data_IF_845997010998
#
_entry.id   IF_845997010998
#
_cell.length_a   1.000
_cell.length_b   1.000
_cell.length_c   1.000
_cell.angle_alpha   90.00
_cell.angle_beta   90.00
_cell.angle_gamma   90.00
#
_symmetry.space_group_name_H-M   'P 1'
#
loop_
_entity.id
_entity.type
_entity.pdbx_description
1 polymer ?
#
# COMPACT_ATOMS: atom_id res chain seq x y z
N UNK A 1 -14.01 -9.95 26.47
CA UNK A 1 -13.54 -9.30 26.79
C UNK A 1 -12.69 -8.22 26.03
N UNK A 2 -13.29 -6.53 26.50
CA UNK A 2 -13.11 -5.74 25.69
C UNK A 2 -11.74 -5.24 25.62
N UNK A 3 -11.15 -5.07 24.31
CA UNK A 3 -10.02 -4.62 24.00
C UNK A 3 -9.35 -3.38 24.85
N UNK A 4 -8.56 -3.56 25.39
CA UNK A 4 -7.99 -2.44 25.76
C UNK A 4 -7.19 -1.66 25.27
N UNK A 5 -6.78 -1.85 23.69
CA UNK A 5 -5.62 -0.80 23.09
C UNK A 5 -6.04 -1.13 21.62
N UNK A 6 -6.05 0.51 20.89
CA UNK A 6 -6.76 0.24 19.83
C UNK A 6 -5.52 0.88 18.79
N UNK A 7 -4.71 0.46 18.02
CA UNK A 7 -3.73 1.29 17.06
C UNK A 7 -4.37 1.85 15.70
N UNK A 8 -3.83 2.74 15.36
CA UNK A 8 -3.92 3.16 14.10
C UNK A 8 -2.93 2.61 13.28
N UNK A 9 -3.76 2.66 11.85
CA UNK A 9 -2.88 2.67 10.10
C UNK A 9 -1.70 3.86 10.55
N UNK A 10 -0.61 3.27 10.26
CA UNK A 10 0.48 4.17 9.48
C UNK A 10 0.50 5.44 9.19
N UNK A 11 -0.03 7.01 9.93
CA UNK A 11 -0.31 8.39 10.13
C UNK A 11 0.98 9.11 9.58
N UNK A 12 1.79 8.85 8.35
CA UNK A 12 2.84 9.58 8.23
C UNK A 12 2.21 10.65 7.37
N UNK A 13 2.46 12.34 8.01
CA UNK A 13 2.28 13.15 7.33
C UNK A 13 1.04 13.48 6.60
N UNK A 14 -0.16 13.48 8.02
CA UNK A 14 -1.31 14.05 7.90
C UNK A 14 -1.27 15.15 8.71
N UNK A 15 -1.94 16.37 8.03
CA UNK A 15 -2.43 17.67 8.49
C UNK A 15 -2.66 17.44 9.84
N UNK A 16 -2.47 18.10 11.60
CA UNK A 16 -3.73 17.54 12.32
C UNK A 16 -4.73 17.63 12.68
N UNK A 17 -5.32 18.12 11.59
CA UNK A 17 -6.68 18.00 11.37
C UNK A 17 -7.52 16.53 10.76
N UNK A 18 -6.38 15.95 10.49
CA UNK A 18 -6.88 14.26 9.89
C UNK A 18 -6.59 13.65 10.66
N UNK A 19 -5.31 13.91 11.61
CA UNK A 19 -4.81 13.19 12.46
C UNK A 19 -6.38 12.78 13.31
N UNK A 20 -6.73 13.98 13.80
CA UNK A 20 -7.92 13.83 14.32
C UNK A 20 -9.47 13.52 14.10
N UNK A 21 -9.38 13.46 12.59
CA UNK A 21 -10.50 12.79 11.83
C UNK A 21 -10.51 11.51 11.86
N UNK A 22 -9.24 10.83 11.80
CA UNK A 22 -9.24 9.07 11.86
C UNK A 22 -8.89 8.83 13.09
N UNK A 23 -8.25 9.74 14.26
CA UNK A 23 -8.85 9.63 15.76
C UNK A 23 -10.25 9.81 16.01
N UNK A 24 -10.53 10.34 15.62
CA UNK A 24 -12.28 10.68 15.53
C UNK A 24 -12.71 9.11 15.00
N UNK A 25 -13.28 8.51 13.81
CA UNK A 25 -13.48 7.76 13.80
C UNK A 25 -12.89 6.22 14.24
N UNK A 26 -11.97 6.37 14.80
CA UNK A 26 -11.59 5.16 15.93
C UNK A 26 -11.87 5.52 17.17
N UNK A 27 -12.48 6.19 17.73
CA UNK A 27 -13.01 7.07 18.81
C UNK A 27 -14.57 6.59 18.74
N UNK A 28 -14.93 6.78 17.61
CA UNK A 28 -16.53 6.45 17.52
C UNK A 28 -16.83 4.85 17.30
N UNK A 29 -15.69 4.42 16.80
CA UNK A 29 -15.63 2.86 16.61
C UNK A 29 -15.34 1.80 17.67
N UNK A 30 -14.86 2.53 18.57
CA UNK A 30 -13.98 1.66 19.96
C UNK A 30 -14.87 1.77 20.72
N UNK A 31 -15.15 0.61 21.69
CA UNK A 31 -15.97 0.35 22.60
C UNK A 31 -16.08 1.31 23.91
N UNK A 32 -16.56 1.67 24.86
CA UNK A 32 -16.60 2.78 26.22
C UNK A 32 -15.04 2.04 26.60
N UNK A 33 -14.53 3.27 27.21
CA UNK A 33 -13.19 3.08 27.95
C UNK A 33 -12.02 2.60 27.28
N UNK A 34 -11.82 2.10 26.02
CA UNK A 34 -11.06 1.82 24.83
C UNK A 34 -9.74 2.82 25.20
N UNK A 35 -8.60 2.62 25.59
CA UNK A 35 -7.37 3.33 25.56
C UNK A 35 -6.93 3.64 24.00
N UNK A 36 -6.89 4.85 23.01
CA UNK A 36 -6.08 4.61 22.06
C UNK A 36 -5.14 5.50 21.73
N UNK A 37 -4.35 4.42 21.55
CA UNK A 37 -2.47 5.01 21.94
C UNK A 37 -1.97 5.31 20.05
N UNK A 38 -1.91 6.48 20.27
CA UNK A 38 -1.60 7.01 19.10
C UNK A 38 0.27 6.25 18.80
N UNK A 39 0.32 5.07 17.69
CA UNK A 39 2.14 5.22 17.95
C UNK A 39 2.76 5.89 17.08
N UNK A 40 3.49 6.49 17.25
CA UNK A 40 4.79 7.19 16.97
C UNK A 40 5.55 6.21 15.57
N UNK A 41 5.92 7.18 14.78
CA UNK A 41 6.17 6.83 13.22
C UNK A 41 7.19 5.77 12.62
N UNK A 42 6.83 4.73 12.41
CA UNK A 42 8.25 4.20 12.14
C UNK A 42 9.22 2.84 12.05
N UNK A 43 8.72 2.64 13.45
CA UNK A 43 9.23 1.67 14.46
C UNK A 43 8.39 0.27 14.21
N UNK A 44 9.45 -0.67 13.54
CA UNK A 44 9.10 -1.86 13.37
C UNK A 44 8.56 -2.58 14.74
N UNK A 45 7.23 -3.12 14.89
CA UNK A 45 6.97 -3.79 16.46
C UNK A 45 7.50 -5.20 15.82
N UNK A 46 8.28 -5.53 17.02
CA UNK A 46 8.85 -7.05 17.11
C UNK A 46 7.65 -8.07 17.29
N UNK A 47 7.45 -8.45 16.22
CA UNK A 47 7.00 -9.81 15.81
C UNK A 47 7.91 -10.87 16.01
N UNK A 48 7.30 -11.56 16.67
CA UNK A 48 8.22 -12.91 16.85
C UNK A 48 8.74 -13.84 15.54
N UNK A 49 10.04 -14.08 15.31
CA UNK A 49 9.98 -14.58 13.37
C UNK A 49 9.35 -16.65 13.67
N UNK A 50 8.93 -16.62 12.86
CA UNK A 50 7.78 -18.03 12.73
C UNK A 50 6.11 -17.64 13.08
N UNK A 51 5.54 -16.28 13.39
CA UNK A 51 4.24 -16.73 13.67
C UNK A 51 3.71 -16.05 12.07
N UNK A 52 4.15 -16.09 11.20
CA UNK A 52 3.73 -15.16 9.73
C UNK A 52 2.52 -16.59 9.22
N UNK A 53 3.11 -17.77 9.64
CA UNK A 53 1.76 -18.81 9.07
C UNK A 53 0.52 -18.45 9.81
N UNK A 54 0.50 -18.66 11.50
CA UNK A 54 -0.62 -18.40 11.87
C UNK A 54 -1.09 -17.14 12.11
N UNK A 55 -0.87 -15.52 11.16
CA UNK A 55 -1.34 -14.81 10.64
C UNK A 55 -1.85 -14.84 9.41
N UNK A 56 -1.39 -16.04 8.46
CA UNK A 56 -2.05 -16.53 7.26
C UNK A 56 -3.34 -17.11 7.60
N UNK A 57 -3.18 -18.09 8.41
CA UNK A 57 -4.17 -18.77 8.71
C UNK A 57 -5.19 -18.09 9.75
N UNK A 58 -5.14 -16.92 10.36
CA UNK A 58 -5.99 -16.33 10.60
C UNK A 58 -6.95 -15.22 10.39
N UNK A 59 -5.78 -14.88 9.33
CA UNK A 59 -6.53 -13.95 7.99
C UNK A 59 -7.39 -15.05 6.87
N UNK A 60 -6.34 -16.03 6.81
CA UNK A 60 -7.86 -16.90 5.86
C UNK A 60 -9.25 -17.17 6.71
N UNK A 61 -9.29 -17.58 7.84
CA UNK A 61 -10.59 -17.63 8.31
C UNK A 61 -10.86 -16.05 8.44
N UNK A 62 -10.94 -14.96 8.71
CA UNK A 62 -11.16 -13.98 8.26
C UNK A 62 -11.85 -13.52 6.98
N UNK A 63 -10.94 -13.60 6.21
CA UNK A 63 -11.36 -14.08 4.84
C UNK A 63 -12.53 -14.72 4.04
N UNK A 64 -12.51 -16.17 4.57
CA UNK A 64 -13.74 -16.58 4.46
C UNK A 64 -15.23 -16.22 5.08
N UNK A 65 -15.47 -15.20 6.40
CA UNK A 65 -15.77 -14.80 6.99
C UNK A 65 -16.36 -13.39 5.98
N UNK A 66 -14.78 -12.75 5.00
CA UNK A 66 -15.64 -11.48 4.61
C UNK A 66 -16.08 -11.76 2.96
N UNK A 67 -15.65 -12.89 2.31
CA UNK A 67 -15.93 -13.45 1.05
C UNK A 67 -17.67 -13.36 1.33
N UNK A 68 -18.41 -13.89 2.51
CA UNK A 68 -19.34 -13.62 2.41
C UNK A 68 -20.77 -12.69 2.57
N UNK A 69 -19.59 -11.41 2.93
CA UNK A 69 -20.64 -9.69 3.31
C UNK A 69 -20.67 -9.35 1.66
N UNK A 70 -21.87 -8.72 1.63
CA UNK A 70 -22.60 -7.92 0.50
C UNK A 70 -21.21 -7.03 0.61
N UNK A 71 -20.92 -7.01 -0.99
CA UNK A 71 -20.07 -5.63 -1.40
C UNK A 71 -18.38 -6.19 -1.61
N UNK A 72 -18.21 -7.48 -0.91
CA UNK A 72 -16.60 -8.51 -1.26
C UNK A 72 -16.68 -8.47 -2.71
N UNK A 73 -15.57 -8.25 -3.71
CA UNK A 73 -15.55 -7.92 -4.78
C UNK A 73 -14.50 -9.50 -5.14
N UNK A 74 -13.37 -9.24 -4.34
CA UNK A 74 -12.13 -10.04 -4.06
C UNK A 74 -11.40 -9.99 -3.27
N UNK A 75 -9.89 -10.88 -2.94
CA UNK A 75 -9.19 -10.64 -1.90
C UNK A 75 -8.21 -11.78 -3.02
N UNK A 76 -6.61 -11.11 -2.31
CA UNK A 76 -5.45 -11.97 -2.89
C UNK A 76 -4.77 -11.43 -1.56
N UNK A 77 -4.23 -12.53 -0.88
CA UNK A 77 -2.99 -12.28 0.15
C UNK A 77 -1.48 -12.27 -0.94
N UNK A 78 -0.31 -11.39 -0.55
CA UNK A 78 0.73 -11.73 -1.25
C UNK A 78 1.74 -11.66 0.36
N UNK A 79 3.06 -12.55 -0.05
CA UNK A 79 3.83 -12.68 0.60
C UNK A 79 5.02 -12.09 0.45
N UNK A 80 5.54 -11.54 1.22
CA UNK A 80 6.88 -10.85 0.84
C UNK A 80 7.89 -11.84 0.48
N UNK A 81 8.77 -11.52 -0.27
CA UNK A 81 9.57 -12.45 -1.00
C UNK A 81 10.63 -12.94 0.48
N UNK A 82 11.03 -11.74 1.30
CA UNK A 82 11.79 -12.33 2.83
C UNK A 82 11.00 -11.17 3.34
N UNK A 83 11.00 -12.11 4.81
CA UNK A 83 10.60 -11.16 5.80
C UNK A 83 9.00 -11.36 6.47
N UNK A 84 8.54 -10.29 7.74
CA UNK A 84 7.35 -10.63 8.31
C UNK A 84 6.55 -10.28 7.63
N UNK A 85 5.89 -9.49 6.57
CA UNK A 85 4.78 -8.20 5.96
C UNK A 85 4.21 -9.49 4.61
N UNK A 86 2.81 -9.29 5.25
CA UNK A 86 2.13 -10.08 4.32
C UNK A 86 1.47 -8.54 4.21
N UNK A 87 0.89 -8.94 2.64
CA UNK A 87 -0.36 -7.49 2.01
C UNK A 87 -1.41 -8.37 1.29
N UNK A 88 -2.59 -7.59 1.67
CA UNK A 88 -3.86 -8.14 1.61
C UNK A 88 -4.08 -7.62 0.61
N UNK A 89 -4.69 -7.43 -0.66
CA UNK A 89 -5.23 -6.74 -1.96
C UNK A 89 -6.84 -7.31 -1.86
N UNK A 90 -7.63 -6.23 -1.30
CA UNK A 90 -8.98 -6.45 -1.60
C UNK A 90 -9.76 -5.58 -2.31
N UNK A 91 -10.84 -6.17 -3.35
CA UNK A 91 -11.99 -5.28 -4.15
C UNK A 91 -13.04 -5.33 -3.27
N UNK A 92 -13.98 -3.74 -3.31
CA UNK A 92 -15.12 -3.89 -2.45
C UNK A 92 -15.87 -2.93 -3.47
N UNK A 93 -17.18 -3.11 -3.25
CA UNK A 93 -18.22 -1.88 -4.13
C UNK A 93 -17.90 -0.47 -3.39
N UNK A 94 -18.39 -0.89 -2.50
CA UNK A 94 -17.93 0.66 -2.10
C UNK A 94 -17.26 0.81 -0.27
N UNK A 95 -16.80 1.29 0.42
CA UNK A 95 -16.22 2.07 1.95
C UNK A 95 -17.01 1.32 2.52
N UNK A 96 -18.45 1.94 2.29
CA UNK A 96 -19.89 1.53 3.72
C UNK A 96 -19.94 -0.27 3.82
N UNK A 97 -19.96 -1.16 2.49
CA UNK A 97 -19.76 -2.10 2.58
C UNK A 97 -18.41 -3.01 3.08
N UNK A 98 -17.84 -2.62 3.07
CA UNK A 98 -16.56 -2.81 3.95
C UNK A 98 -16.52 -2.91 5.05
N UNK A 99 -16.94 -1.31 5.74
CA UNK A 99 -17.41 -1.16 6.98
C UNK A 99 -18.11 -1.70 7.51
N UNK A 100 -19.25 -2.37 7.14
CA UNK A 100 -20.06 -3.38 7.55
C UNK A 100 -19.74 -4.55 7.67
N UNK A 101 -18.91 -4.88 6.62
CA UNK A 101 -18.35 -6.34 6.85
C UNK A 101 -17.14 -6.13 8.18
N UNK A 102 -16.59 -5.35 8.17
CA UNK A 102 -15.39 -5.10 9.48
C UNK A 102 -16.52 -5.09 10.92
N UNK A 103 -17.59 -4.32 11.06
CA UNK A 103 -18.26 -4.23 11.78
C UNK A 103 -19.30 -5.50 12.30
N UNK A 104 -18.38 -6.94 11.70
CA UNK A 104 -20.37 -8.07 11.64
C UNK A 104 -19.65 -8.34 12.56
N UNK A 105 -20.14 -9.38 13.70
CA UNK A 105 -19.92 -9.88 14.70
C UNK A 105 -18.86 -11.02 14.57
N UNK A 106 -19.14 -11.57 13.57
CA UNK A 106 -18.34 -13.01 13.37
C UNK A 106 -16.71 -12.16 12.62
N UNK A 107 -16.85 -11.33 12.27
CA UNK A 107 -15.31 -10.30 11.92
C UNK A 107 -14.44 -10.72 13.34
N UNK A 108 -15.31 -9.17 13.86
CA UNK A 108 -15.27 -9.02 15.77
C UNK A 108 -14.43 -10.21 16.24
N UNK A 109 -15.28 -11.15 16.26
CA UNK A 109 -14.69 -12.74 16.62
C UNK A 109 -13.82 -13.41 16.59
N UNK A 110 -12.97 -12.96 15.58
CA UNK A 110 -11.73 -13.15 14.98
C UNK A 110 -10.60 -12.37 15.44
N UNK A 111 -11.15 -11.10 15.73
CA UNK A 111 -9.73 -10.11 16.23
C UNK A 111 -8.81 -10.53 17.32
N UNK A 112 -9.17 -11.38 18.24
CA UNK A 112 -8.69 -11.89 19.30
C UNK A 112 -7.68 -13.26 18.72
N UNK A 113 -7.59 -13.76 17.76
CA UNK A 113 -7.21 -14.73 17.35
C UNK A 113 -6.03 -14.55 16.80
N UNK A 114 -5.76 -13.16 16.53
CA UNK A 114 -4.18 -12.67 15.51
C UNK A 114 -3.46 -12.95 16.93
N UNK A 115 -2.32 -13.87 16.50
CA UNK A 115 -1.00 -13.35 17.40
C UNK A 115 -0.49 -12.23 17.78
N UNK A 116 -0.28 -11.97 19.06
CA UNK A 116 0.23 -10.56 20.02
C UNK A 116 1.38 -10.32 18.68
N UNK A 117 1.66 -9.29 18.98
CA UNK A 117 2.62 -8.03 17.86
C UNK A 117 2.06 -7.65 16.71
N UNK A 118 0.67 -8.44 16.16
CA UNK A 118 0.18 -8.53 15.19
C UNK A 118 -1.04 -7.10 14.77
N UNK A 119 0.23 -6.37 13.43
CA UNK A 119 -0.34 -4.90 13.32
C UNK A 119 -0.74 -5.19 11.81
N UNK A 120 -2.20 -4.32 11.29
CA UNK A 120 -2.85 -4.46 10.35
C UNK A 120 -2.97 -2.86 9.98
N UNK A 121 -2.37 -2.51 8.83
CA UNK A 121 -2.08 -0.68 8.51
C UNK A 121 -3.15 -0.82 7.32
N UNK A 122 -4.55 -0.63 7.00
CA UNK A 122 -5.22 -0.85 6.10
C UNK A 122 -5.53 0.18 5.29
N UNK A 123 -5.57 0.54 4.20
CA UNK A 123 -5.73 1.73 3.55
C UNK A 123 -6.67 1.98 2.20
N UNK A 124 -7.52 2.64 2.51
CA UNK A 124 -8.97 2.56 1.16
C UNK A 124 -8.28 3.49 -0.16
N UNK A 125 -7.81 3.04 -1.30
CA UNK A 125 -8.03 3.42 -2.31
C UNK A 125 -8.53 3.05 -3.64
N UNK A 126 -8.39 4.16 -4.55
CA UNK A 126 -8.82 3.60 -6.08
C UNK A 126 -7.97 3.73 -7.05
N UNK A 127 -8.26 2.72 -8.48
CA UNK A 127 -7.52 3.00 -9.33
C UNK A 127 -7.67 4.27 -10.05
N UNK A 128 -6.55 4.67 -10.50
CA UNK A 128 -6.16 5.76 -11.17
C UNK A 128 -5.78 5.39 -12.72
N UNK A 129 -6.20 6.71 -13.67
CA UNK A 129 -5.98 6.50 -14.63
C UNK A 129 -4.63 6.97 -15.19
N UNK A 130 -3.62 6.29 -15.74
CA UNK A 130 -2.58 6.96 -15.77
C UNK A 130 -1.91 6.53 -17.49
N UNK A 131 -2.39 7.59 -18.32
CA UNK A 131 -2.34 7.29 -19.67
C UNK A 131 -1.10 6.79 -20.04
N UNK A 132 -1.23 5.61 -20.92
CA UNK A 132 0.07 4.79 -21.59
C UNK A 132 0.86 3.95 -20.42
N UNK A 133 0.19 3.57 -19.18
CA UNK A 133 0.49 2.90 -17.93
C UNK A 133 -0.54 2.10 -18.12
N UNK A 134 -1.58 2.45 -17.11
CA UNK A 134 -2.52 1.80 -16.48
C UNK A 134 -4.10 2.64 -16.24
N UNK A 135 -5.32 1.52 -16.53
CA UNK A 135 -6.89 2.01 -16.27
C UNK A 135 -6.77 2.46 -14.88
N UNK A 136 -8.03 3.80 -14.55
CA UNK A 136 -8.88 3.68 -13.46
C UNK A 136 -9.41 4.72 -13.71
N UNK A 137 -10.10 5.64 -12.40
CA UNK A 137 -10.67 6.76 -12.55
C UNK A 137 -9.76 8.00 -13.16
N UNK A 138 -10.42 8.64 -13.74
CA UNK A 138 -9.98 10.01 -14.49
C UNK A 138 -9.49 10.93 -13.16
N UNK A 139 -8.06 11.78 -13.15
CA UNK A 139 -8.09 12.61 -12.11
C UNK A 139 -7.99 13.84 -12.85
N UNK A 140 -7.36 14.94 -11.85
CA UNK A 140 -7.46 16.60 -12.58
C UNK A 140 -5.96 16.93 -13.37
N UNK A 141 -5.96 16.07 -14.55
CA UNK A 141 -4.43 16.53 -15.07
C UNK A 141 -4.48 18.00 -15.63
N UNK A 142 -5.88 18.77 -16.00
CA UNK A 142 -5.38 20.18 -16.80
C UNK A 142 -5.28 21.06 -15.60
N UNK A 143 -5.33 21.03 -14.41
CA UNK A 143 -5.29 21.93 -13.34
C UNK A 143 -3.85 21.60 -12.67
N UNK A 144 -3.47 20.16 -12.90
CA UNK A 144 -1.67 20.16 -12.14
C UNK A 144 -0.77 20.52 -12.92
N UNK A 145 -1.45 20.31 -14.69
CA UNK A 145 -0.29 20.75 -15.70
C UNK A 145 -0.24 22.60 -15.74
N UNK A 146 -1.08 22.67 -15.40
CA UNK A 146 -1.22 24.85 -15.10
C UNK A 146 -0.16 25.14 -14.05
N UNK A 147 -0.59 24.39 -12.77
CA UNK A 147 0.33 24.62 -11.70
C UNK A 147 1.78 24.30 -11.97
N UNK A 148 1.79 23.21 -12.66
CA UNK A 148 3.38 22.39 -12.69
C UNK A 148 4.41 23.79 -13.52
N UNK A 149 3.79 24.44 -14.87
CA UNK A 149 4.82 25.31 -15.71
C UNK A 149 5.05 26.18 -14.93
N UNK A 150 4.70 26.87 -13.65
CA UNK A 150 4.63 28.31 -12.64
C UNK A 150 5.94 27.63 -11.84
N UNK A 151 5.83 26.49 -11.29
CA UNK A 151 7.20 26.35 -10.23
C UNK A 151 8.68 25.82 -10.93
N UNK A 152 9.39 26.67 -10.27
CA UNK A 152 10.99 26.19 -10.91
C UNK A 152 10.85 24.93 -10.52
N UNK A 153 12.06 24.07 -11.44
CA UNK A 153 12.55 22.60 -10.51
C UNK A 153 13.54 22.92 -9.40
N UNK A 154 13.45 23.10 -7.94
CA UNK A 154 14.34 22.48 -7.45
C UNK A 154 14.60 20.94 -7.15
N UNK A 155 15.51 20.27 -6.70
CA UNK A 155 15.92 19.29 -6.51
C UNK A 155 14.30 18.19 -6.22
N UNK A 156 14.20 17.30 -7.20
CA UNK A 156 13.34 16.02 -7.15
C UNK A 156 14.07 15.06 -6.98
N UNK A 157 13.99 14.36 -5.32
CA UNK A 157 14.58 13.49 -4.81
C UNK A 157 13.65 12.87 -4.39
N UNK A 158 12.93 11.34 -4.63
CA UNK A 158 12.30 10.15 -4.17
C UNK A 158 12.94 9.79 -2.84
N UNK A 159 12.64 9.60 -1.66
CA UNK A 159 13.40 9.41 -0.53
C UNK A 159 12.75 7.74 -0.30
N UNK A 160 13.43 6.43 -1.18
CA UNK A 160 13.08 4.88 -0.70
C UNK A 160 13.39 4.85 0.72
N UNK A 161 12.46 3.77 1.28
CA UNK A 161 12.60 3.20 2.52
C UNK A 161 12.17 1.90 2.31
N UNK A 162 12.10 0.71 2.99
CA UNK A 162 11.79 -0.74 2.92
C UNK A 162 10.76 -0.52 4.03
N UNK A 163 9.95 -1.71 3.29
CA UNK A 163 8.24 -1.58 4.41
C UNK A 163 9.08 -2.33 5.06
N UNK A 164 9.56 -3.20 5.41
CA UNK A 164 10.18 -4.37 6.22
C UNK A 164 11.69 -3.83 6.16
N UNK A 165 12.25 -2.96 7.16
CA UNK A 165 13.98 -2.62 7.22
C UNK A 165 15.02 -4.39 7.45
N UNK A 166 14.17 -5.34 8.37
CA UNK A 166 15.17 -6.23 8.44
C UNK A 166 15.74 -7.20 7.20
N UNK A 167 14.68 -6.62 6.22
CA UNK A 167 14.74 -7.45 4.57
C UNK A 167 15.07 -5.78 3.95
N UNK A 168 16.02 -5.07 3.31
CA UNK A 168 16.17 -4.89 2.66
C UNK A 168 16.01 -4.74 1.11
N UNK A 169 15.01 -4.27 -0.33
CA UNK A 169 14.73 -4.36 -1.17
C UNK A 169 15.35 -5.20 -1.67
N UNK A 170 17.15 -4.85 -1.96
CA UNK A 170 17.88 -5.59 -2.52
C UNK A 170 18.26 -6.64 -2.38
N UNK A 171 18.23 -7.77 -0.77
CA UNK A 171 17.78 -8.65 -0.94
C UNK A 171 16.56 -9.50 -0.78
N UNK A 172 15.55 -9.23 -0.77
CA UNK A 172 14.11 -9.15 -1.65
C UNK A 172 14.63 -9.40 -2.85
N UNK A 173 15.08 -8.54 -3.64
CA UNK A 173 14.92 -8.97 -5.04
C UNK A 173 16.06 -10.20 -5.84
N UNK A 174 16.97 -10.17 -4.33
CA UNK A 174 17.76 -11.60 -4.48
C UNK A 174 17.07 -12.89 -4.68
N UNK A 175 16.56 -13.11 -3.72
CA UNK A 175 15.39 -13.68 -3.13
C UNK A 175 14.08 -14.36 -4.05
N UNK A 176 13.74 -13.13 -5.42
CA UNK A 176 12.85 -13.33 -6.18
C UNK A 176 13.21 -14.10 -6.87
N UNK A 177 12.85 -15.22 -7.84
CA UNK A 177 12.66 -15.81 -8.55
C UNK A 177 11.49 -16.09 -9.86
N UNK A 178 11.61 -15.45 -10.77
CA UNK A 178 10.12 -15.42 -11.55
C UNK A 178 9.87 -14.35 -11.57
N UNK A 179 8.29 -14.15 -12.41
CA UNK A 179 7.78 -12.88 -12.22
C UNK A 179 7.10 -13.05 -10.65
N UNK A 180 7.01 -11.54 -10.36
CA UNK A 180 6.79 -11.13 -9.27
C UNK A 180 6.20 -9.56 -8.77
N UNK A 181 5.35 -9.29 -8.06
CA UNK A 181 5.12 -8.12 -8.09
C UNK A 181 5.78 -6.88 -6.72
N UNK A 182 5.95 -5.89 -7.67
CA UNK A 182 6.68 -4.50 -6.79
C UNK A 182 5.39 -3.82 -6.30
N UNK A 183 5.51 -4.02 -4.95
CA UNK A 183 4.60 -2.79 -4.71
C UNK A 183 5.56 -1.92 -4.03
N UNK A 184 4.95 -0.51 -4.38
CA UNK A 184 5.29 0.94 -4.34
C UNK A 184 4.40 1.79 -3.06
N UNK A 185 4.58 2.29 -2.06
CA UNK A 185 3.88 3.21 -1.20
C UNK A 185 4.69 4.48 -1.39
N UNK A 186 4.18 5.24 -2.46
CA UNK A 186 4.35 6.76 -1.92
C UNK A 186 3.65 7.34 -1.02
N UNK A 187 4.31 8.74 -0.08
CA UNK A 187 3.46 9.60 0.98
C UNK A 187 3.91 10.73 0.01
N UNK A 188 2.68 11.62 -0.73
CA UNK A 188 3.35 12.38 -1.41
C UNK A 188 3.64 13.36 -0.36
N UNK A 189 3.79 14.69 -0.50
CA UNK A 189 3.29 16.18 -0.18
C UNK A 189 2.05 16.64 -0.17
N UNK A 190 1.30 17.17 0.74
CA UNK A 190 0.29 17.57 0.49
C UNK A 190 -0.25 18.82 -0.42
N UNK A 191 -0.99 18.24 -1.23
CA UNK A 191 -1.45 19.58 -2.67
C UNK A 191 -0.75 18.48 -3.87
N UNK A 192 0.59 17.36 -3.83
CA UNK A 192 1.18 17.38 -4.60
C UNK A 192 1.06 15.84 -5.64
N UNK A 193 -0.21 15.61 -5.18
CA UNK A 193 -0.76 13.85 -5.36
C UNK A 193 -0.83 14.17 -6.96
N UNK A 194 -1.20 15.17 -7.66
CA UNK A 194 -1.64 15.25 -9.12
C UNK A 194 -0.40 14.95 -9.95
N UNK A 195 0.91 16.08 -9.25
CA UNK A 195 2.06 15.87 -9.46
C UNK A 195 2.83 14.72 -9.37
N UNK A 196 2.80 13.91 -7.97
CA UNK A 196 3.35 12.73 -8.28
C UNK A 196 2.74 11.46 -9.13
N UNK A 197 1.20 11.95 -9.45
CA UNK A 197 0.75 11.02 -10.77
C UNK A 197 1.08 10.96 -11.93
N UNK A 198 1.24 12.39 -12.22
CA UNK A 198 1.99 13.27 -13.80
C UNK A 198 3.61 12.34 -13.77
N UNK A 199 4.21 12.56 -12.29
CA UNK A 199 5.69 11.60 -12.49
C UNK A 199 5.45 10.44 -13.03
N UNK A 200 5.11 10.00 -12.05
CA UNK A 200 4.50 8.57 -11.75
C UNK A 200 4.37 7.73 -13.56
N UNK A 201 3.41 8.65 -14.30
CA UNK A 201 2.92 8.64 -15.76
C UNK A 201 4.88 8.63 -16.63
N UNK A 202 5.08 9.60 -15.82
CA UNK A 202 6.34 9.35 -17.32
C UNK A 202 8.03 8.26 -16.58
N UNK A 203 7.67 7.75 -15.28
CA UNK A 203 8.65 6.65 -14.84
C UNK A 203 7.66 5.37 -15.56
N UNK A 204 6.46 5.40 -15.70
CA UNK A 204 5.68 4.16 -16.24
C UNK A 204 5.81 4.09 -17.10
N UNK A 205 5.88 4.91 -18.61
CA UNK A 205 5.32 4.83 -19.40
C UNK A 205 7.28 4.54 -20.11
N UNK A 206 8.67 5.08 -19.29
CA UNK A 206 9.79 4.70 -19.11
C UNK A 206 10.16 3.28 -19.29
N UNK A 207 9.54 2.38 -18.07
CA UNK A 207 9.31 1.55 -17.70
C UNK A 207 8.74 0.21 -18.42
N UNK A 208 7.98 0.61 -18.95
CA UNK A 208 6.95 0.11 -20.65
C UNK A 208 7.69 -0.14 -21.28
N UNK A 209 8.52 0.37 -21.87
CA UNK A 209 9.68 0.21 -22.77
C UNK A 209 10.69 -0.71 -22.56
N UNK A 210 10.80 -0.99 -21.26
CA UNK A 210 11.92 -1.76 -20.78
C UNK A 210 11.52 -3.51 -21.16
N UNK A 211 12.47 -4.13 -21.13
CA UNK A 211 12.25 -5.96 -20.69
C UNK A 211 11.71 -5.96 -19.02
N UNK A 212 11.42 -7.26 -19.49
CA UNK A 212 10.49 -7.51 -18.18
C UNK A 212 9.07 -6.71 -17.50
N UNK A 213 8.96 -5.67 -18.37
CA UNK A 213 7.83 -5.17 -17.73
C UNK A 213 6.63 -5.81 -18.22
N UNK A 214 6.03 -6.65 -17.04
CA UNK A 214 4.17 -6.91 -18.07
C UNK A 214 3.38 -6.14 -17.17
N UNK A 215 3.08 -5.47 -15.86
CA UNK A 215 2.11 -4.60 -15.77
C UNK A 215 2.19 -3.97 -14.52
N UNK A 216 1.72 -2.48 -14.94
CA UNK A 216 1.85 -1.67 -13.47
C UNK A 216 0.18 -1.13 -13.53
N UNK A 217 -0.42 -1.12 -11.82
CA UNK A 217 -1.06 -0.89 -11.64
C UNK A 217 -1.16 0.57 -10.43
N UNK A 218 -1.35 1.75 -10.74
CA UNK A 218 -1.56 3.13 -9.71
C UNK A 218 -2.99 2.98 -9.04
N UNK A 219 -2.84 3.42 -7.78
CA UNK A 219 -4.60 3.23 -7.41
C UNK A 219 -3.95 4.92 -6.09
N UNK A 220 -4.95 5.45 -5.76
CA UNK A 220 -4.54 6.71 -5.08
C UNK A 220 -5.56 6.41 -4.13
N UNK A 221 -5.03 7.45 -2.76
CA UNK A 221 -6.10 7.37 -1.38
C UNK A 221 -7.22 7.99 -1.46
N UNK A 222 -8.36 7.56 -1.18
CA UNK A 222 -9.61 8.31 -1.02
C UNK A 222 -9.77 9.59 -0.43
N UNK A 223 -10.56 10.72 -0.73
CA UNK A 223 -10.24 12.11 -0.20
C UNK A 223 -8.93 12.66 -0.15
N UNK A 224 -8.74 12.90 1.08
CA UNK A 224 -7.57 13.95 1.42
C UNK A 224 -6.47 13.22 1.59
N UNK A 225 -6.18 12.02 1.24
CA UNK A 225 -5.04 11.01 1.10
C UNK A 225 -4.16 11.61 0.46
N UNK A 226 -2.95 11.93 0.68
CA UNK A 226 -1.76 11.61 -0.08
C UNK A 226 -0.94 10.64 -0.33
N UNK A 227 -1.57 9.74 -0.09
CA UNK A 227 -1.17 8.27 -0.90
C UNK A 227 -1.24 7.77 -1.73
N UNK A 228 -0.42 7.18 -2.94
CA UNK A 228 -0.49 6.71 -3.73
C UNK A 228 0.05 4.94 -3.84
N UNK A 229 -0.79 4.12 -3.99
CA UNK A 229 0.09 2.42 -4.62
C UNK A 229 0.31 2.05 -5.71
N UNK A 230 1.60 1.35 -5.54
CA UNK A 230 1.58 0.93 -6.89
C UNK A 230 1.62 -0.54 -7.09
N UNK A 231 1.11 -1.27 -7.77
CA UNK A 231 1.31 -2.62 -7.86
C UNK A 231 1.93 -3.03 -8.92
N UNK A 232 3.09 -2.94 -9.40
CA UNK A 232 3.88 -3.51 -10.36
C UNK A 232 4.31 -4.52 -10.79
N UNK A 233 3.64 -6.00 -11.70
CA UNK A 233 4.17 -7.02 -11.86
C UNK A 233 5.19 -7.11 -13.16
N UNK A 234 6.53 -8.02 -12.66
CA UNK A 234 7.99 -7.67 -13.23
C UNK A 234 8.10 -9.10 -13.37
N UNK A 235 8.85 -9.58 -14.44
CA UNK A 235 9.43 -10.98 -15.26
C UNK A 235 10.51 -11.21 -14.36
N UNK A 236 11.53 -10.39 -14.02
CA UNK A 236 12.30 -11.16 -13.21
C UNK A 236 13.38 -10.03 -12.30
N UNK A 237 13.79 -10.16 -12.05
CA UNK A 237 14.29 -9.30 -10.84
C UNK A 237 16.15 -8.56 -11.41
N UNK A 238 16.42 -9.49 -12.51
CA UNK A 238 17.52 -8.82 -13.37
C UNK A 238 16.75 -7.75 -14.15
N UNK A 239 15.97 -7.98 -14.74
CA UNK A 239 15.34 -7.12 -15.67
C UNK A 239 14.91 -6.07 -15.23
N UNK A 240 14.42 -5.87 -13.64
CA UNK A 240 14.40 -4.53 -13.28
C UNK A 240 15.35 -3.46 -12.76
N UNK A 241 16.44 -4.43 -12.34
CA UNK A 241 17.61 -3.51 -12.17
C UNK A 241 17.99 -3.08 -12.81
N UNK A 242 18.12 -3.93 -14.38
CA UNK A 242 18.75 -3.15 -15.52
C UNK A 242 17.97 -1.92 -15.87
N UNK A 243 16.66 -1.89 -15.78
CA UNK A 243 15.74 -1.14 -16.05
C UNK A 243 15.26 0.39 -15.30
N UNK A 244 16.37 0.23 -13.92
CA UNK A 244 16.45 1.11 -12.44
C UNK A 244 18.11 1.84 -13.14
N UNK A 245 18.69 0.78 -13.59
CA UNK A 245 20.08 1.46 -13.23
C UNK A 245 20.69 2.86 -14.45
N UNK A 246 19.23 2.66 -16.05
CA UNK A 246 19.30 3.10 -16.67
C UNK A 246 19.55 4.49 -17.02
N UNK A 247 20.43 5.38 -17.71
CA UNK A 247 20.63 7.01 -17.06
C UNK A 247 18.68 7.82 -17.44
N UNK A 248 18.65 7.11 -18.30
CA UNK A 248 17.16 7.85 -18.48
C UNK A 248 16.23 7.82 -17.82
N UNK A 249 16.45 6.82 -16.61
CA UNK A 249 15.23 6.27 -15.59
C UNK A 249 15.34 7.04 -14.94
N UNK A 250 16.62 7.59 -13.85
CA UNK A 250 16.96 8.88 -13.39
C UNK A 250 16.12 10.10 -13.59
N UNK A 251 16.90 10.66 -14.92
CA UNK A 251 15.68 11.61 -15.66
C UNK A 251 14.52 11.64 -15.44
N UNK A 252 13.83 11.06 -15.16
CA UNK A 252 12.33 10.87 -15.23
C UNK A 252 11.98 10.61 -13.31
N UNK A 253 12.84 9.87 -12.69
CA UNK A 253 12.45 9.91 -11.53
C UNK A 253 12.68 11.50 -10.52
N UNK A 254 13.63 12.39 -11.92
CA UNK A 254 13.62 13.72 -11.37
C UNK A 254 12.60 14.85 -11.41
N UNK A 255 11.12 14.41 -11.45
CA UNK A 255 9.81 14.88 -12.22
C UNK A 255 8.91 14.23 -9.91
N UNK A 256 9.29 13.42 -9.09
CA UNK A 256 8.58 13.61 -8.58
C UNK A 256 8.87 14.62 -7.67
N UNK A 257 7.62 15.40 -6.64
CA UNK A 257 7.57 16.11 -5.91
C UNK A 257 8.60 16.23 -4.96
N UNK A 258 9.37 16.98 -4.73
CA UNK A 258 10.39 17.03 -3.30
C UNK A 258 9.70 16.64 -2.03
N UNK A 259 10.34 15.49 -1.22
CA UNK A 259 9.69 15.51 -0.08
C UNK A 259 8.89 13.81 -0.16
N UNK A 260 8.52 13.35 -1.60
CA UNK A 260 7.89 12.26 -1.84
C UNK A 260 8.72 10.90 -0.98
N UNK A 261 7.99 10.06 -0.22
CA UNK A 261 8.99 9.24 0.44
C UNK A 261 8.11 8.07 -0.42
N UNK A 262 9.07 6.72 -0.78
CA UNK A 262 8.65 5.48 -1.63
C UNK A 262 8.61 4.17 -0.48
N UNK A 263 8.25 3.84 -0.02
CA UNK A 263 8.24 2.18 0.50
C UNK A 263 8.28 1.18 0.03
N UNK A 264 9.21 0.41 -0.55
CA UNK A 264 9.10 -0.56 -1.48
C UNK A 264 9.10 -2.20 -0.70
N UNK A 265 8.41 -2.95 -1.40
CA UNK A 265 8.49 -4.23 -0.77
C UNK A 265 8.21 -5.34 -2.44
N UNK A 266 9.06 -6.32 -2.21
CA UNK A 266 9.00 -7.47 -3.42
C UNK A 266 7.78 -8.69 -2.24
N UNK A 267 6.62 -8.77 -3.83
CA UNK A 267 5.44 -9.45 -2.97
C UNK A 267 5.24 -10.49 -3.82
N UNK A 268 4.81 -11.83 -3.43
CA UNK A 268 4.64 -12.78 -4.44
C UNK A 268 3.11 -13.38 -4.01
N UNK A 269 2.36 -13.47 -4.94
CA UNK A 269 0.83 -14.42 -4.20
C UNK A 269 1.17 -15.24 -3.15
N UNK A 270 0.47 -15.52 -2.74
CA UNK A 270 0.02 -16.53 -1.73
C UNK A 270 -1.11 -17.35 -2.28
N UNK A 271 -1.26 -18.91 -2.59
CA UNK A 271 -2.26 -19.70 -2.62
C UNK A 271 -2.45 -19.86 -1.06
N UNK A 272 -3.80 -19.20 -0.69
CA UNK A 272 -4.66 -19.34 0.76
C UNK A 272 -6.13 -19.82 0.64
N UNK A 273 -6.02 -21.57 0.86
CA UNK A 273 -7.12 -22.63 1.25
C UNK A 273 -8.47 -21.68 0.79
N UNK A 274 -9.17 -21.88 -0.42
CA UNK A 274 -10.90 -21.22 -0.43
C UNK A 274 -11.08 -19.58 -0.27
N UNK A 275 -9.65 -18.94 -0.47
CA UNK A 275 -9.76 -17.49 -0.61
C UNK A 275 -8.96 -17.20 -1.70
N UNK A 276 -7.60 -17.15 -2.05
CA UNK A 276 -6.80 -17.08 -2.65
C UNK A 276 -6.05 -18.02 -4.12
N UNK A 277 -5.50 -17.79 -4.95
CA UNK A 277 -5.66 -18.69 -5.90
C UNK A 277 -3.18 -18.42 -6.46
N UNK A 278 -2.79 -18.95 -6.57
CA UNK A 278 -1.69 -18.31 -7.41
C UNK A 278 -1.49 -17.73 -8.34
#
# INVERSE_FOLDING_TARGET
>A
MTPRLAVPVRQAGLAPVHQKMHGGLLRDLAPDGTEIAVLEHGVPQDVPPGVEEDVIEVWRLDSEVMKTKVGNISQQLYRGAAGRVVTNVAAWESAKDLRNAFMSPEFQALLPAYPDGSAAYPHLVRPVEVPGVCLGAPWDRERTLAVWESAAADASAIEYADVCPDVPLAEQLRAAHGAFTLLGIFVVPDGAVGQAIHAYQKTGVHLKGRSGFIQAQLYRGIESSNVLVDLAVRETAGALRDALSDPGFQAVLAHYPAGTRCFRHVLRRAAVPNVCVD
#
